data_IF_820587351952
#
_entry.id   IF_820587351952
#
_cell.length_a   1.000
_cell.length_b   1.000
_cell.length_c   1.000
_cell.angle_alpha   90.00
_cell.angle_beta   90.00
_cell.angle_gamma   90.00
#
_symmetry.space_group_name_H-M   'P 1'
#
loop_
_entity.id
_entity.type
_entity.pdbx_description
1 polymer ?
2 non-polymer ?
3 water ?
#
# COMPACT_ATOMS: atom_id res chain seq x y z
N UNK A 3 19.11 -15.57 -42.13
CA UNK A 3 18.82 -15.54 -40.66
C UNK A 3 19.89 -16.32 -39.89
N UNK A 4 21.06 -15.69 -39.74
CA UNK A 4 22.21 -16.32 -39.09
C UNK A 4 22.19 -16.27 -37.55
N UNK A 5 21.44 -15.33 -36.97
CA UNK A 5 21.47 -15.12 -35.52
C UNK A 5 20.15 -14.66 -34.92
N UNK A 6 20.03 -14.85 -33.61
CA UNK A 6 18.85 -14.46 -32.84
C UNK A 6 18.99 -13.02 -32.37
N UNK A 7 17.87 -12.43 -31.88
CA UNK A 7 17.97 -11.17 -31.14
C UNK A 7 18.84 -11.32 -29.88
N UNK A 8 19.70 -10.33 -29.64
CA UNK A 8 20.46 -10.22 -28.38
C UNK A 8 20.05 -8.92 -27.67
N UNK A 9 19.71 -9.02 -26.39
CA UNK A 9 19.39 -7.86 -25.58
C UNK A 9 20.67 -7.10 -25.22
N UNK A 10 20.59 -5.77 -25.11
CA UNK A 10 21.74 -4.97 -24.65
C UNK A 10 22.18 -5.47 -23.26
N UNK A 11 23.50 -5.70 -23.08
CA UNK A 11 23.96 -6.36 -21.85
C UNK A 11 23.74 -5.58 -20.56
N UNK A 12 23.76 -4.25 -20.62
CA UNK A 12 23.65 -3.42 -19.42
C UNK A 12 22.29 -2.75 -19.27
N UNK A 13 21.23 -3.35 -19.81
CA UNK A 13 19.87 -2.92 -19.48
C UNK A 13 19.63 -3.14 -17.98
N UNK A 14 18.91 -2.21 -17.33
CA UNK A 14 18.57 -2.45 -15.92
C UNK A 14 17.67 -3.68 -15.75
N UNK A 15 17.99 -4.52 -14.77
CA UNK A 15 17.18 -5.70 -14.46
C UNK A 15 16.25 -5.46 -13.28
N UNK A 16 16.58 -4.46 -12.46
CA UNK A 16 15.73 -4.07 -11.33
C UNK A 16 14.99 -2.81 -11.73
N UNK A 17 13.69 -2.97 -11.99
CA UNK A 17 12.81 -1.90 -12.35
C UNK A 17 11.77 -1.70 -11.25
N UNK A 18 11.40 -0.44 -11.00
CA UNK A 18 10.40 -0.08 -10.01
C UNK A 18 9.23 0.70 -10.64
N UNK A 19 8.00 0.36 -10.25
CA UNK A 19 6.80 1.07 -10.70
C UNK A 19 5.87 1.31 -9.51
N UNK A 20 5.25 2.48 -9.49
CA UNK A 20 4.32 2.89 -8.43
C UNK A 20 3.03 2.08 -8.51
N UNK A 21 2.52 1.68 -7.36
CA UNK A 21 1.23 1.00 -7.30
C UNK A 21 0.06 1.94 -7.73
N UNK A 22 -1.08 1.31 -8.02
CA UNK A 22 -2.36 1.98 -8.23
C UNK A 22 -2.40 2.90 -9.46
N UNK A 23 -1.68 2.52 -10.52
CA UNK A 23 -1.68 3.25 -11.79
C UNK A 23 -1.63 2.25 -12.94
N UNK A 24 -2.69 2.20 -13.73
CA UNK A 24 -2.69 1.50 -15.01
C UNK A 24 -2.00 2.41 -16.04
N UNK A 25 -1.42 1.80 -17.06
CA UNK A 25 -0.72 2.55 -18.13
C UNK A 25 0.48 3.34 -17.56
N UNK A 26 1.13 2.76 -16.53
CA UNK A 26 2.31 3.35 -15.92
C UNK A 26 3.52 2.72 -16.58
N UNK A 27 4.50 3.56 -16.91
CA UNK A 27 5.75 3.13 -17.51
C UNK A 27 6.61 2.41 -16.46
N UNK A 28 7.06 1.21 -16.81
CA UNK A 28 7.86 0.37 -15.94
C UNK A 28 9.34 0.44 -16.34
N UNK A 29 9.60 0.42 -17.65
CA UNK A 29 10.95 0.48 -18.19
C UNK A 29 10.92 0.14 -19.67
N UNK A 30 12.08 0.12 -20.28
CA UNK A 30 12.22 -0.21 -21.69
C UNK A 30 13.43 -1.10 -21.90
N UNK A 31 13.22 -2.20 -22.63
CA UNK A 31 14.29 -3.08 -23.11
C UNK A 31 14.61 -2.83 -24.58
N UNK A 32 15.76 -3.31 -25.03
CA UNK A 32 16.11 -3.30 -26.44
C UNK A 32 16.90 -4.56 -26.75
N UNK A 33 16.48 -5.26 -27.79
CA UNK A 33 17.27 -6.32 -28.39
C UNK A 33 17.57 -5.94 -29.85
N UNK A 34 18.83 -6.10 -30.25
CA UNK A 34 19.24 -5.86 -31.64
C UNK A 34 19.44 -7.18 -32.35
N UNK A 35 19.24 -7.19 -33.66
CA UNK A 35 19.47 -8.35 -34.49
C UNK A 35 20.27 -7.90 -35.72
N UNK A 36 21.62 -8.00 -35.67
CA UNK A 36 22.43 -7.72 -36.85
C UNK A 36 22.19 -8.74 -37.98
N UNK A 37 21.11 -8.53 -38.71
CA UNK A 37 20.78 -9.26 -39.94
C UNK A 37 20.06 -8.28 -40.84
N UNK A 38 19.95 -8.61 -42.12
CA UNK A 38 19.36 -7.74 -43.12
C UNK A 38 17.84 -7.91 -43.20
N UNK A 39 17.12 -6.79 -43.32
CA UNK A 39 15.67 -6.78 -43.53
C UNK A 39 14.82 -7.37 -42.40
N UNK A 40 14.08 -8.42 -42.73
CA UNK A 40 13.07 -9.04 -41.86
C UNK A 40 13.70 -10.03 -40.86
N UNK A 41 14.90 -10.51 -41.16
CA UNK A 41 15.68 -11.31 -40.21
C UNK A 41 16.31 -10.45 -39.11
N UNK A 42 16.44 -9.14 -39.36
CA UNK A 42 16.93 -8.16 -38.37
C UNK A 42 15.88 -7.37 -37.60
N UNK A 43 14.59 -7.59 -37.89
CA UNK A 43 13.51 -6.87 -37.21
C UNK A 43 13.00 -7.60 -35.95
N UNK A 44 13.02 -6.90 -34.83
CA UNK A 44 12.74 -7.48 -33.51
C UNK A 44 11.31 -7.16 -33.07
N UNK A 45 10.58 -8.20 -32.65
CA UNK A 45 9.24 -8.05 -32.07
C UNK A 45 9.29 -8.49 -30.62
N UNK A 46 8.52 -7.82 -29.76
CA UNK A 46 8.53 -8.04 -28.32
C UNK A 46 7.24 -8.67 -27.81
N UNK A 47 7.38 -9.61 -26.87
CA UNK A 47 6.22 -10.12 -26.14
C UNK A 47 6.58 -10.44 -24.71
N UNK A 48 5.57 -10.73 -23.91
CA UNK A 48 5.80 -11.17 -22.53
C UNK A 48 5.49 -12.64 -22.37
N UNK A 49 6.32 -13.32 -21.58
CA UNK A 49 6.17 -14.75 -21.30
C UNK A 49 5.26 -15.08 -20.13
N UNK A 50 4.91 -14.08 -19.32
CA UNK A 50 4.06 -14.26 -18.16
C UNK A 50 3.45 -12.92 -17.74
N UNK A 51 2.52 -12.98 -16.78
CA UNK A 51 1.84 -11.81 -16.22
C UNK A 51 1.24 -10.87 -17.26
N UNK A 52 0.68 -11.48 -18.32
CA UNK A 52 0.18 -10.79 -19.50
C UNK A 52 -1.08 -9.97 -19.20
N UNK A 53 -1.82 -10.37 -18.16
CA UNK A 53 -3.00 -9.61 -17.73
C UNK A 53 -2.62 -8.36 -16.90
N UNK A 54 -1.38 -8.31 -16.42
CA UNK A 54 -0.87 -7.25 -15.56
C UNK A 54 0.11 -6.27 -16.22
N UNK A 55 0.86 -6.74 -17.23
CA UNK A 55 1.79 -5.92 -17.98
C UNK A 55 1.63 -6.12 -19.48
N UNK A 56 2.08 -5.14 -20.24
CA UNK A 56 2.13 -5.21 -21.70
C UNK A 56 3.44 -4.57 -22.17
N UNK A 57 3.85 -4.92 -23.38
CA UNK A 57 5.09 -4.42 -23.96
C UNK A 57 4.75 -3.88 -25.35
N UNK A 58 5.39 -2.77 -25.72
CA UNK A 58 5.17 -2.12 -27.01
C UNK A 58 6.22 -2.56 -28.06
N UNK A 59 6.06 -2.07 -29.29
CA UNK A 59 6.95 -2.40 -30.39
C UNK A 59 8.38 -1.87 -30.22
N UNK A 60 8.58 -0.85 -29.39
CA UNK A 60 9.93 -0.39 -29.06
C UNK A 60 10.48 -0.95 -27.73
N UNK A 61 9.84 -1.98 -27.18
CA UNK A 61 10.31 -2.64 -25.96
C UNK A 61 9.94 -1.95 -24.67
N UNK A 62 9.05 -0.96 -24.74
CA UNK A 62 8.62 -0.24 -23.53
C UNK A 62 7.52 -1.03 -22.81
N UNK A 63 7.66 -1.19 -21.50
CA UNK A 63 6.75 -1.99 -20.72
C UNK A 63 5.87 -1.06 -19.86
N UNK A 64 4.56 -1.33 -19.86
CA UNK A 64 3.59 -0.59 -19.09
C UNK A 64 2.72 -1.55 -18.29
N UNK A 65 2.20 -1.07 -17.17
CA UNK A 65 1.16 -1.81 -16.46
C UNK A 65 -0.13 -1.78 -17.31
N UNK A 66 -0.80 -2.93 -17.39
CA UNK A 66 -2.09 -3.05 -18.03
C UNK A 66 -3.22 -2.68 -17.07
N UNK A 67 -2.94 -2.83 -15.77
CA UNK A 67 -3.90 -2.59 -14.69
C UNK A 67 -3.23 -1.88 -13.52
N UNK A 68 -4.04 -1.39 -12.59
CA UNK A 68 -3.52 -0.88 -11.33
C UNK A 68 -2.91 -2.04 -10.53
N UNK A 69 -1.63 -1.94 -10.16
CA UNK A 69 -1.02 -2.93 -9.24
C UNK A 69 -1.33 -2.49 -7.81
N UNK A 70 -1.50 -3.46 -6.92
CA UNK A 70 -1.75 -3.17 -5.52
C UNK A 70 -0.59 -3.73 -4.71
N UNK A 71 0.26 -2.83 -4.22
CA UNK A 71 1.41 -3.24 -3.41
C UNK A 71 1.00 -4.06 -2.19
N UNK A 72 -0.14 -3.72 -1.60
CA UNK A 72 -0.64 -4.41 -0.41
C UNK A 72 -1.00 -5.87 -0.75
N UNK A 73 -1.27 -6.18 -2.02
CA UNK A 73 -1.57 -7.55 -2.44
C UNK A 73 -0.32 -8.28 -2.93
N UNK A 74 0.54 -7.60 -3.70
CA UNK A 74 1.80 -8.21 -4.17
C UNK A 74 2.77 -7.12 -4.63
N UNK A 75 4.04 -7.24 -4.24
CA UNK A 75 5.01 -6.17 -4.50
C UNK A 75 6.21 -6.52 -5.41
N UNK A 76 6.17 -7.70 -6.02
CA UNK A 76 7.30 -8.22 -6.78
C UNK A 76 6.80 -9.08 -7.94
N UNK A 77 7.40 -8.88 -9.11
CA UNK A 77 7.12 -9.73 -10.27
C UNK A 77 8.42 -10.10 -10.98
N UNK A 78 8.55 -11.37 -11.34
CA UNK A 78 9.65 -11.85 -12.15
C UNK A 78 9.12 -11.95 -13.57
N UNK A 79 9.33 -10.88 -14.34
CA UNK A 79 8.71 -10.74 -15.66
C UNK A 79 9.60 -11.24 -16.80
N UNK A 80 9.07 -12.14 -17.64
CA UNK A 80 9.81 -12.69 -18.77
C UNK A 80 9.48 -11.89 -20.03
N UNK A 81 10.52 -11.35 -20.65
CA UNK A 81 10.41 -10.60 -21.89
C UNK A 81 11.01 -11.43 -23.01
N UNK A 82 10.30 -11.51 -24.12
CA UNK A 82 10.70 -12.34 -25.25
C UNK A 82 10.95 -11.41 -26.43
N UNK A 83 12.10 -11.56 -27.08
CA UNK A 83 12.41 -10.88 -28.34
C UNK A 83 12.46 -11.93 -29.42
N UNK A 84 11.63 -11.76 -30.46
CA UNK A 84 11.56 -12.67 -31.60
C UNK A 84 11.86 -11.88 -32.88
N UNK A 85 12.67 -12.44 -33.78
CA UNK A 85 12.87 -11.80 -35.09
C UNK A 85 11.70 -12.13 -36.04
N UNK A 86 11.65 -11.42 -37.17
CA UNK A 86 10.63 -11.65 -38.19
C UNK A 86 10.89 -12.74 -39.21
N UNK A 87 12.00 -13.49 -39.08
CA UNK A 87 12.35 -14.54 -40.04
C UNK A 87 11.28 -15.62 -40.19
N UNK A 88 11.30 -16.30 -41.34
CA UNK A 88 10.34 -17.36 -41.66
C UNK A 88 10.44 -18.58 -40.72
N UNK A 89 11.65 -18.88 -40.27
CA UNK A 89 11.89 -19.77 -39.13
C UNK A 89 12.33 -18.86 -37.98
N UNK A 90 11.37 -18.41 -37.12
CA UNK A 90 11.74 -17.39 -36.12
C UNK A 90 12.74 -17.86 -35.06
N UNK A 91 13.59 -16.94 -34.63
CA UNK A 91 14.54 -17.16 -33.55
C UNK A 91 14.23 -16.21 -32.38
N UNK A 92 14.18 -16.77 -31.17
CA UNK A 92 13.73 -16.04 -29.97
C UNK A 92 14.88 -15.96 -28.96
N UNK A 93 14.87 -14.91 -28.15
CA UNK A 93 15.68 -14.87 -26.92
C UNK A 93 14.85 -14.24 -25.82
N UNK A 94 15.27 -14.45 -24.57
CA UNK A 94 14.53 -13.96 -23.41
C UNK A 94 15.40 -13.28 -22.40
N UNK A 95 14.74 -12.47 -21.57
CA UNK A 95 15.33 -11.70 -20.51
C UNK A 95 14.36 -11.74 -19.34
N UNK A 96 14.86 -11.98 -18.13
CA UNK A 96 14.05 -11.80 -16.94
C UNK A 96 14.31 -10.41 -16.33
N UNK A 97 13.21 -9.70 -16.05
CA UNK A 97 13.25 -8.43 -15.31
C UNK A 97 12.60 -8.63 -13.96
N UNK A 98 13.15 -7.94 -12.95
CA UNK A 98 12.69 -8.08 -11.57
C UNK A 98 11.99 -6.79 -11.23
N UNK A 99 10.66 -6.83 -11.14
CA UNK A 99 9.83 -5.64 -10.99
C UNK A 99 9.44 -5.49 -9.51
N UNK A 100 9.66 -4.30 -8.97
CA UNK A 100 9.30 -3.95 -7.59
C UNK A 100 8.16 -2.93 -7.68
N UNK A 101 7.10 -3.16 -6.93
CA UNK A 101 5.95 -2.27 -6.88
C UNK A 101 6.14 -1.34 -5.70
N UNK A 102 6.14 -0.04 -5.97
CA UNK A 102 6.42 0.95 -4.95
C UNK A 102 5.15 1.37 -4.23
N UNK A 103 5.29 1.66 -2.94
CA UNK A 103 4.16 1.99 -2.08
C UNK A 103 3.74 3.44 -2.20
N UNK A 104 2.44 3.69 -2.16
CA UNK A 104 1.88 5.01 -1.86
C UNK A 104 0.99 4.88 -0.63
N UNK A 105 0.77 6.01 0.04
CA UNK A 105 -0.21 6.06 1.11
C UNK A 105 -1.62 6.11 0.53
N UNK A 106 -2.23 4.94 0.38
CA UNK A 106 -3.60 4.82 -0.14
C UNK A 106 -4.53 4.10 0.84
N UNK A 107 -4.08 3.90 2.08
CA UNK A 107 -4.95 3.35 3.13
C UNK A 107 -4.86 4.20 4.40
N UNK A 108 -6.01 4.60 4.89
CA UNK A 108 -6.13 5.19 6.21
C UNK A 108 -6.00 4.11 7.26
N UNK A 109 -5.50 4.46 8.47
CA UNK A 109 -5.59 3.50 9.55
C UNK A 109 -7.03 3.03 9.74
N UNK A 110 -7.20 1.74 10.04
CA UNK A 110 -8.51 1.12 10.25
C UNK A 110 -8.59 0.65 11.71
N UNK A 111 -9.53 1.20 12.46
CA UNK A 111 -9.77 0.75 13.82
C UNK A 111 -10.28 -0.71 13.88
N UNK A 112 -9.85 -1.44 14.91
CA UNK A 112 -10.40 -2.78 15.18
C UNK A 112 -11.92 -2.79 15.41
N UNK A 113 -12.44 -1.72 16.03
CA UNK A 113 -13.86 -1.56 16.30
C UNK A 113 -14.31 -0.27 15.63
N UNK A 114 -15.47 -0.29 14.97
CA UNK A 114 -16.08 0.97 14.58
C UNK A 114 -16.65 1.70 15.81
N UNK A 115 -17.16 0.94 16.78
CA UNK A 115 -17.67 1.51 18.03
C UNK A 115 -17.13 0.75 19.20
N UNK A 116 -16.25 1.39 19.97
CA UNK A 116 -15.85 0.87 21.25
C UNK A 116 -16.90 1.27 22.29
N UNK A 117 -17.30 0.31 23.11
CA UNK A 117 -18.23 0.55 24.21
C UNK A 117 -17.59 -0.05 25.43
N UNK A 118 -17.54 0.72 26.51
CA UNK A 118 -17.02 0.27 27.78
C UNK A 118 -17.91 0.74 28.94
N UNK A 119 -18.11 -0.16 29.89
CA UNK A 119 -18.92 0.10 31.06
C UNK A 119 -17.98 0.25 32.26
N UNK A 120 -18.01 1.42 32.89
CA UNK A 120 -17.14 1.71 34.02
C UNK A 120 -17.96 1.94 35.31
N UNK A 121 -17.34 1.63 36.43
CA UNK A 121 -17.90 1.88 37.74
C UNK A 121 -17.85 3.38 38.00
N UNK A 122 -18.86 3.90 38.69
CA UNK A 122 -18.94 5.33 38.99
C UNK A 122 -17.75 5.80 39.82
N UNK A 123 -17.26 4.95 40.70
CA UNK A 123 -16.12 5.28 41.57
C UNK A 123 -14.77 4.83 41.00
N UNK A 124 -14.68 4.63 39.68
CA UNK A 124 -13.40 4.25 39.07
C UNK A 124 -12.38 5.35 39.38
N UNK A 125 -11.21 4.98 39.94
CA UNK A 125 -10.25 6.01 40.32
C UNK A 125 -9.66 6.78 39.15
N UNK A 126 -9.46 8.08 39.37
CA UNK A 126 -8.69 8.91 38.46
C UNK A 126 -7.34 8.24 38.20
N UNK A 127 -6.90 8.27 36.95
CA UNK A 127 -5.67 7.60 36.54
C UNK A 127 -5.83 6.20 35.97
N UNK A 128 -7.00 5.57 36.16
CA UNK A 128 -7.23 4.23 35.62
C UNK A 128 -7.32 4.26 34.09
N UNK A 129 -6.50 3.44 33.42
CA UNK A 129 -6.66 3.13 32.00
C UNK A 129 -7.63 1.97 31.83
N UNK A 130 -8.76 2.24 31.22
CA UNK A 130 -9.92 1.35 31.22
C UNK A 130 -10.30 0.83 29.84
N UNK A 131 -9.53 1.23 28.81
CA UNK A 131 -9.83 0.83 27.46
C UNK A 131 -8.61 1.10 26.63
N UNK A 132 -8.31 0.18 25.73
CA UNK A 132 -7.26 0.39 24.74
C UNK A 132 -7.90 0.31 23.37
N UNK A 133 -7.71 1.34 22.56
CA UNK A 133 -8.18 1.32 21.17
C UNK A 133 -6.98 0.99 20.27
N UNK A 134 -7.28 0.53 19.04
CA UNK A 134 -6.23 0.05 18.15
C UNK A 134 -6.63 0.23 16.70
N UNK A 135 -5.73 0.81 15.91
CA UNK A 135 -5.92 0.95 14.46
C UNK A 135 -4.67 0.45 13.74
N UNK A 136 -4.86 -0.16 12.57
CA UNK A 136 -3.74 -0.69 11.76
C UNK A 136 -3.72 0.03 10.42
N UNK A 137 -2.52 0.39 9.98
CA UNK A 137 -2.31 0.97 8.67
C UNK A 137 -1.51 0.00 7.81
N UNK A 138 -2.15 -0.50 6.75
CA UNK A 138 -1.53 -1.51 5.87
C UNK A 138 -0.40 -1.00 4.95
N UNK A 139 -0.23 0.32 4.85
CA UNK A 139 0.83 0.90 4.01
C UNK A 139 2.20 0.71 4.64
N UNK A 140 3.22 0.85 3.80
CA UNK A 140 4.61 0.58 4.18
C UNK A 140 5.18 1.67 5.11
N UNK A 141 5.77 1.26 6.22
CA UNK A 141 6.42 2.18 7.16
C UNK A 141 5.50 3.09 7.95
N UNK A 142 4.21 2.81 7.97
CA UNK A 142 3.25 3.69 8.61
C UNK A 142 3.46 3.60 10.13
N UNK A 143 3.31 4.71 10.84
CA UNK A 143 3.27 4.66 12.31
C UNK A 143 2.00 5.36 12.77
N UNK A 144 1.15 4.60 13.46
CA UNK A 144 -0.15 5.09 13.85
C UNK A 144 -0.05 5.84 15.18
N UNK A 145 -0.62 7.03 15.20
CA UNK A 145 -0.75 7.81 16.41
C UNK A 145 -2.24 8.07 16.66
N UNK A 146 -2.63 8.16 17.93
CA UNK A 146 -4.03 8.37 18.36
C UNK A 146 -4.28 9.73 19.01
N UNK A 147 -5.46 10.30 18.72
CA UNK A 147 -5.93 11.48 19.44
C UNK A 147 -7.47 11.52 19.54
N UNK A 148 -7.94 12.18 20.60
CA UNK A 148 -9.35 12.49 20.78
C UNK A 148 -9.66 13.70 19.92
N UNK A 149 -10.66 13.58 19.04
CA UNK A 149 -11.14 14.71 18.25
C UNK A 149 -12.00 15.65 19.12
N UNK A 150 -13.02 15.08 19.78
CA UNK A 150 -14.04 15.87 20.48
C UNK A 150 -13.47 16.65 21.68
N UNK A 151 -13.45 18.01 21.60
CA UNK A 151 -12.95 18.84 22.71
C UNK A 151 -13.65 18.66 24.06
N UNK A 152 -14.97 18.48 24.02
CA UNK A 152 -15.80 18.40 25.23
C UNK A 152 -15.51 17.25 26.22
N UNK A 153 -14.75 16.23 25.82
CA UNK A 153 -14.32 15.17 26.78
C UNK A 153 -12.86 15.29 27.24
N UNK A 154 -12.13 16.29 26.75
CA UNK A 154 -10.70 16.39 27.06
C UNK A 154 -10.37 16.75 28.51
N UNK A 155 -11.38 17.16 29.28
CA UNK A 155 -11.30 17.37 30.73
C UNK A 155 -11.59 16.08 31.51
N UNK A 156 -12.08 15.06 30.82
CA UNK A 156 -12.50 13.79 31.42
C UNK A 156 -11.56 12.61 31.16
N UNK A 157 -11.14 12.46 29.91
CA UNK A 157 -10.33 11.34 29.47
C UNK A 157 -9.08 11.84 28.73
N UNK A 158 -8.00 11.06 28.84
CA UNK A 158 -6.80 11.27 28.05
C UNK A 158 -6.52 9.99 27.26
N UNK A 159 -6.03 10.18 26.04
CA UNK A 159 -5.72 9.08 25.12
C UNK A 159 -4.25 9.12 24.83
N UNK A 160 -3.58 8.00 25.14
CA UNK A 160 -2.16 7.89 24.94
C UNK A 160 -1.88 7.83 23.44
N UNK A 161 -1.00 8.69 22.93
CA UNK A 161 -0.86 8.79 21.46
C UNK A 161 -0.17 7.59 20.77
N UNK A 162 0.60 6.80 21.51
CA UNK A 162 1.25 5.60 20.96
C UNK A 162 0.48 4.31 21.25
N UNK A 163 0.03 4.11 22.49
CA UNK A 163 -0.58 2.86 22.91
C UNK A 163 -2.06 2.81 22.63
N UNK A 164 -2.70 3.96 22.48
CA UNK A 164 -4.14 4.02 22.38
C UNK A 164 -4.90 3.72 23.68
N UNK A 165 -4.20 3.72 24.83
CA UNK A 165 -4.85 3.53 26.14
C UNK A 165 -5.62 4.79 26.53
N UNK A 166 -6.88 4.59 26.90
CA UNK A 166 -7.75 5.65 27.38
C UNK A 166 -7.78 5.60 28.91
N UNK A 167 -7.48 6.74 29.53
CA UNK A 167 -7.48 6.84 30.99
C UNK A 167 -8.39 7.96 31.49
N UNK A 168 -8.80 7.83 32.74
CA UNK A 168 -9.68 8.76 33.41
C UNK A 168 -8.84 9.87 34.06
N UNK A 169 -9.23 11.11 33.82
CA UNK A 169 -8.54 12.27 34.39
C UNK A 169 -9.08 12.68 35.78
N UNK A 170 -10.39 12.53 35.98
CA UNK A 170 -11.07 12.89 37.22
C UNK A 170 -12.18 11.88 37.47
N UNK A 171 -12.62 11.74 38.71
CA UNK A 171 -13.68 10.79 39.04
C UNK A 171 -14.99 11.17 38.34
N UNK A 172 -15.83 10.18 38.07
CA UNK A 172 -17.08 10.38 37.33
C UNK A 172 -18.26 10.81 38.22
N UNK A 173 -19.04 11.79 37.73
CA UNK A 173 -20.26 12.29 38.41
C UNK A 173 -21.43 12.49 37.42
N UNK A 174 -21.67 13.74 36.97
CA UNK A 174 -22.78 14.08 36.06
C UNK A 174 -22.30 14.97 34.90
N UNK A 175 -22.30 14.43 33.67
CA UNK A 175 -21.97 15.20 32.45
C UNK A 175 -23.23 15.47 31.64
N UNK A 182 -26.60 8.08 31.53
CA UNK A 182 -25.30 8.08 32.16
C UNK A 182 -24.25 7.44 31.24
N UNK A 183 -24.15 7.98 30.01
CA UNK A 183 -23.10 7.62 29.09
C UNK A 183 -22.58 8.88 28.38
N UNK A 184 -21.41 8.76 27.79
CA UNK A 184 -20.77 9.83 27.06
C UNK A 184 -20.12 9.21 25.81
N UNK A 185 -20.39 9.83 24.66
CA UNK A 185 -19.91 9.36 23.38
C UNK A 185 -19.07 10.44 22.73
N UNK A 186 -17.97 10.05 22.11
CA UNK A 186 -17.05 10.96 21.44
C UNK A 186 -16.28 10.21 20.35
N UNK A 187 -15.52 10.98 19.57
CA UNK A 187 -14.78 10.45 18.43
C UNK A 187 -13.29 10.47 18.72
N UNK A 188 -12.64 9.37 18.36
CA UNK A 188 -11.20 9.23 18.41
C UNK A 188 -10.67 9.10 16.99
N UNK A 189 -9.44 9.52 16.80
CA UNK A 189 -8.74 9.44 15.52
C UNK A 189 -7.45 8.65 15.59
N UNK A 190 -7.10 8.04 14.47
CA UNK A 190 -5.86 7.33 14.27
C UNK A 190 -5.26 7.83 12.96
N UNK A 191 -4.02 8.28 12.99
CA UNK A 191 -3.41 8.87 11.80
C UNK A 191 -1.96 8.41 11.62
N UNK A 192 -1.55 8.28 10.35
CA UNK A 192 -0.14 8.07 10.01
C UNK A 192 0.54 9.42 10.15
N UNK A 193 1.47 9.48 11.08
CA UNK A 193 2.25 10.68 11.40
C UNK A 193 2.92 11.37 10.19
N UNK A 194 3.35 10.59 9.20
CA UNK A 194 3.95 11.13 7.98
C UNK A 194 3.15 10.78 6.71
N UNK A 195 1.93 10.26 6.88
CA UNK A 195 1.05 9.92 5.78
C UNK A 195 0.22 11.11 5.31
N UNK A 196 -0.51 10.91 4.23
CA UNK A 196 -1.36 11.92 3.61
C UNK A 196 -2.84 11.55 3.54
N UNK A 197 -3.19 10.30 3.81
CA UNK A 197 -4.59 9.88 3.79
C UNK A 197 -5.31 10.48 5.00
N UNK A 198 -6.66 10.49 4.98
CA UNK A 198 -7.39 10.94 6.17
C UNK A 198 -7.14 10.04 7.38
N UNK A 199 -7.43 10.54 8.59
CA UNK A 199 -7.36 9.66 9.75
C UNK A 199 -8.47 8.63 9.74
N UNK A 200 -8.22 7.47 10.33
CA UNK A 200 -9.28 6.54 10.66
C UNK A 200 -10.03 7.11 11.85
N UNK A 201 -11.34 6.83 11.93
CA UNK A 201 -12.20 7.37 12.98
C UNK A 201 -12.98 6.23 13.62
N UNK A 202 -13.21 6.37 14.92
CA UNK A 202 -14.06 5.44 15.64
C UNK A 202 -14.74 6.18 16.76
N UNK A 203 -15.91 5.68 17.13
CA UNK A 203 -16.69 6.27 18.21
C UNK A 203 -16.34 5.47 19.45
N UNK A 204 -16.33 6.16 20.58
CA UNK A 204 -16.09 5.55 21.85
C UNK A 204 -17.26 5.97 22.74
N UNK A 205 -17.93 4.97 23.32
CA UNK A 205 -18.99 5.22 24.25
C UNK A 205 -18.62 4.64 25.62
N UNK A 206 -18.64 5.51 26.62
CA UNK A 206 -18.31 5.16 28.00
C UNK A 206 -19.61 5.21 28.80
N UNK A 207 -19.98 4.09 29.39
CA UNK A 207 -21.23 3.94 30.13
C UNK A 207 -20.87 3.80 31.60
N UNK A 208 -21.51 4.61 32.45
CA UNK A 208 -21.23 4.63 33.87
C UNK A 208 -22.29 3.81 34.58
N UNK A 209 -21.85 2.79 35.31
CA UNK A 209 -22.74 2.04 36.20
C UNK A 209 -23.03 2.87 37.46
N UNK A 210 -24.30 3.02 37.81
CA UNK A 210 -24.69 3.80 39.00
C UNK A 210 -24.62 2.93 40.26
X LIG B 1 -2.73 -0.33 -2.57
X LIG C 1 -0.01 1.51 -0.21
X LIG D 1 -1.60 4.83 5.28
X LIG E 1 17.94 -12.90 -37.10
#
# INVERSE_FOLDING_TARGET
>A
MVNDNAPVFDPYLPRNLSVVEEEANAFVGQVRATDPDAGINGQVHYSLGNFNNLFRITSNGSIYTAVKLNREARDHYELVVVATDGAVHPRHSTLTLYIKVLDIDDNSPVFTNSTYTVVVEENLPAGTSFLQIEAKDVDLGANVSYRIRSPEVKHLFALHPFTGELSLLRSLDYEAFPDQEASITFLAEAFDIYGTMPPGIATVTVIVKDLEHHHHHH
>B hetero
1 CA CA
>C hetero
1 CA CA
>D hetero
1 CA CA
>E hetero
1 CA CA
#
